data_IF_320604459015
#
_entry.id   IF_320604459015
#
_cell.length_a   1.000
_cell.length_b   1.000
_cell.length_c   1.000
_cell.angle_alpha   90.00
_cell.angle_beta   90.00
_cell.angle_gamma   90.00
#
_symmetry.space_group_name_H-M   'P 1'
#
loop_
_entity.id
_entity.type
_entity.pdbx_description
1 polymer ?
#
# COMPACT_ATOMS: atom_id res chain seq x y z
N UNK A 1 -5.21 -2.72 -13.42
CA UNK A 1 -6.03 -1.70 -13.61
C UNK A 1 -5.50 -0.50 -13.39
N UNK A 2 -5.63 0.77 -14.30
CA UNK A 2 -4.82 1.61 -13.88
C UNK A 2 -5.95 2.72 -13.44
N UNK A 3 -5.96 3.83 -12.70
CA UNK A 3 -6.81 4.37 -12.18
C UNK A 3 -5.86 5.81 -13.13
N UNK A 4 -6.88 6.32 -13.94
CA UNK A 4 -6.64 7.97 -14.12
C UNK A 4 -6.41 8.61 -12.85
N UNK A 5 -5.30 9.20 -12.57
CA UNK A 5 -5.29 10.40 -11.50
C UNK A 5 -4.90 11.43 -12.54
N UNK A 6 -5.36 12.51 -13.07
CA UNK A 6 -4.58 13.48 -13.91
C UNK A 6 -4.39 14.79 -13.25
N UNK A 7 -5.06 14.94 -11.74
CA UNK A 7 -4.42 16.59 -11.39
C UNK A 7 -4.35 15.59 -9.56
N UNK A 8 -4.11 16.92 -8.89
CA UNK A 8 -4.36 16.51 -7.46
C UNK A 8 -5.93 16.71 -6.88
N UNK A 9 -6.37 17.15 -7.88
CA UNK A 9 -7.95 17.10 -7.60
C UNK A 9 -8.77 16.07 -7.72
N UNK A 10 -8.38 15.48 -8.66
CA UNK A 10 -8.92 14.12 -8.83
C UNK A 10 -8.35 12.83 -8.05
N UNK A 11 -6.99 13.08 -6.97
CA UNK A 11 -6.96 12.33 -6.01
C UNK A 11 -7.70 12.88 -5.20
N UNK A 12 -8.10 13.92 -4.62
CA UNK A 12 -8.53 14.85 -3.09
C UNK A 12 -10.38 13.79 -3.49
N UNK A 13 -10.92 14.17 -4.76
CA UNK A 13 -11.56 13.58 -5.14
C UNK A 13 -12.67 11.83 -4.95
N UNK A 14 -11.01 11.15 -5.22
CA UNK A 14 -11.62 9.57 -4.90
C UNK A 14 -10.84 9.21 -3.53
N UNK A 15 -10.20 10.27 -2.57
CA UNK A 15 -9.87 9.63 -1.59
C UNK A 15 -11.82 9.85 -0.61
N UNK A 16 -12.37 10.96 -1.13
CA UNK A 16 -13.57 11.61 -0.36
C UNK A 16 -14.44 10.45 -1.05
N UNK A 17 -14.40 9.80 -2.07
CA UNK A 17 -15.71 8.79 -2.06
C UNK A 17 -14.97 7.89 -1.25
N UNK A 18 -13.99 7.59 -0.84
CA UNK A 18 -13.91 6.61 0.69
C UNK A 18 -13.75 6.81 1.95
N UNK A 19 -14.09 8.13 1.93
CA UNK A 19 -14.63 9.10 3.01
C UNK A 19 -13.28 9.42 3.73
N UNK A 20 -11.90 9.62 3.03
CA UNK A 20 -11.19 10.36 3.72
C UNK A 20 -10.96 12.02 3.19
N UNK A 21 -10.86 12.51 3.90
CA UNK A 21 -10.44 14.07 3.22
C UNK A 21 -9.42 14.67 3.23
N UNK A 22 -8.53 14.24 2.21
CA UNK A 22 -7.34 14.86 1.59
C UNK A 22 -7.28 16.11 1.67
N UNK A 23 -6.16 16.65 1.87
CA UNK A 23 -5.88 18.28 2.00
C UNK A 23 -5.51 18.65 0.82
N UNK A 24 -5.08 19.92 0.53
CA UNK A 24 -4.20 20.11 -0.59
C UNK A 24 -2.76 19.72 -0.66
N UNK A 25 -2.21 19.85 0.27
CA UNK A 25 -1.04 19.04 0.46
C UNK A 25 -1.09 18.23 -0.08
N UNK A 26 -1.60 17.14 0.80
CA UNK A 26 -1.55 15.59 0.52
C UNK A 26 -1.85 15.12 -0.60
N UNK A 27 -3.48 15.89 -1.15
CA UNK A 27 -3.51 15.32 -1.98
C UNK A 27 -2.36 15.61 -3.50
N UNK A 28 -1.72 16.88 -3.44
CA UNK A 28 -0.67 17.39 -4.40
C UNK A 28 0.37 16.24 -3.76
N UNK A 29 0.83 15.63 -2.87
CA UNK A 29 1.97 15.17 -2.67
C UNK A 29 1.43 13.41 -3.36
N UNK A 30 0.51 12.90 -2.94
CA UNK A 30 0.14 11.55 -3.63
C UNK A 30 0.49 11.67 -4.97
N UNK A 31 -0.28 12.76 -5.57
CA UNK A 31 -0.43 12.55 -7.08
C UNK A 31 1.12 12.91 -8.06
N UNK A 32 1.78 14.06 -6.77
CA UNK A 32 3.00 13.56 -7.25
C UNK A 32 4.34 12.45 -6.99
N UNK A 33 4.09 11.98 -6.16
CA UNK A 33 4.41 10.44 -5.74
C UNK A 33 3.96 9.36 -6.87
N UNK A 34 2.85 9.22 -7.33
CA UNK A 34 2.24 8.36 -8.11
C UNK A 34 2.98 8.90 -9.67
N UNK A 35 2.57 10.05 -10.09
CA UNK A 35 3.14 10.42 -11.13
C UNK A 35 4.48 10.01 -11.69
N UNK A 36 5.66 10.28 -10.32
CA UNK A 36 7.11 10.39 -10.35
C UNK A 36 7.43 9.17 -10.24
N UNK A 37 6.96 7.94 -10.01
CA UNK A 37 6.59 7.19 -9.54
C UNK A 37 8.23 7.00 -7.70
N UNK A 38 7.59 7.95 -6.98
CA UNK A 38 8.88 8.15 -6.09
C UNK A 38 7.81 8.07 -4.66
N UNK A 39 9.12 7.77 -4.17
CA UNK A 39 8.04 7.75 -2.49
C UNK A 39 7.63 8.36 -2.00
N UNK A 40 6.34 8.38 -0.82
CA UNK A 40 5.85 9.36 -0.25
C UNK A 40 6.30 9.67 1.23
N UNK A 41 6.51 10.31 2.02
CA UNK A 41 7.05 10.66 3.34
C UNK A 41 5.69 10.85 4.08
N UNK A 42 4.97 10.41 4.79
CA UNK A 42 3.53 11.11 5.77
C UNK A 42 4.20 11.42 7.14
N UNK A 43 4.67 12.41 7.28
CA UNK A 43 5.17 12.47 8.98
C UNK A 43 3.85 13.37 10.36
N UNK A 44 4.29 13.23 11.25
CA UNK A 44 2.80 13.59 11.95
C UNK A 44 2.72 12.99 12.73
N UNK A 45 1.74 13.53 14.03
CA UNK A 45 1.46 12.86 15.39
C UNK A 45 0.78 11.49 14.96
N UNK A 46 0.75 10.79 16.18
CA UNK A 46 -0.17 9.47 15.98
C UNK A 46 -1.81 9.78 16.21
N UNK A 47 -2.27 9.56 15.29
CA UNK A 47 -3.79 9.67 15.43
C UNK A 47 -4.43 11.03 14.17
N UNK A 48 -3.25 11.29 13.17
CA UNK A 48 -3.59 12.25 12.33
C UNK A 48 -4.17 11.64 11.22
N UNK A 49 -4.16 10.18 10.93
CA UNK A 49 -4.89 9.22 9.56
C UNK A 49 -3.86 8.78 8.54
N UNK A 50 -2.45 8.75 8.86
CA UNK A 50 -1.36 8.90 7.98
C UNK A 50 -1.69 6.98 7.75
N UNK A 51 -2.05 6.42 8.76
CA UNK A 51 -2.27 4.78 8.24
C UNK A 51 -3.10 4.67 7.00
N UNK A 52 -4.58 5.38 7.67
CA UNK A 52 -5.43 5.61 6.97
C UNK A 52 -5.35 5.94 5.28
N UNK A 53 -4.22 6.65 5.11
CA UNK A 53 -4.45 7.42 3.58
C UNK A 53 -3.69 6.73 2.69
N UNK A 54 -2.60 5.30 3.26
CA UNK A 54 -2.01 4.49 2.88
C UNK A 54 -2.85 3.49 2.61
N UNK A 55 -4.13 3.09 3.14
CA UNK A 55 -5.43 2.09 3.00
C UNK A 55 -6.19 2.86 1.97
N UNK A 56 -6.46 4.10 1.89
CA UNK A 56 -7.59 4.20 0.96
C UNK A 56 -7.07 4.71 -0.38
N UNK A 57 -5.44 4.67 -0.40
CA UNK A 57 -4.90 5.08 -1.64
C UNK A 57 -4.83 3.42 -2.19
N UNK A 58 -4.57 2.75 -1.73
CA UNK A 58 -4.56 0.99 -1.89
C UNK A 58 -5.84 0.75 -2.58
N UNK A 59 -6.98 1.44 -2.13
CA UNK A 59 -8.37 1.13 -2.68
C UNK A 59 -8.48 1.75 -3.84
N UNK A 60 -7.72 3.19 -3.97
CA UNK A 60 -8.58 3.90 -5.14
C UNK A 60 -7.56 3.19 -6.05
N UNK A 61 -6.44 2.82 -5.98
CA UNK A 61 -5.77 1.99 -7.08
C UNK A 61 -5.98 0.34 -7.11
N UNK A 62 -6.85 0.25 -6.51
CA UNK A 62 -7.35 -1.61 -6.51
C UNK A 62 -6.06 -2.09 -6.52
N UNK A 63 -4.95 -1.88 -5.87
CA UNK A 63 -3.99 -2.56 -5.46
C UNK A 63 -3.65 -3.26 -4.30
N UNK A 64 -3.19 -4.50 -3.63
CA UNK A 64 -2.87 -4.71 -2.48
C UNK A 64 -2.30 -4.06 -1.65
N UNK A 65 -2.16 -3.67 -0.33
CA UNK A 65 -1.46 -3.37 0.57
C UNK A 65 -0.75 -3.90 1.38
N UNK A 66 0.17 -4.04 1.44
CA UNK A 66 1.07 -4.80 2.02
C UNK A 66 2.35 -3.69 3.48
N UNK A 67 2.18 -4.21 4.61
CA UNK A 67 2.62 -3.38 5.36
C UNK A 67 3.82 -3.76 6.21
N UNK A 68 4.58 -2.87 6.44
CA UNK A 68 5.59 -3.02 7.16
C UNK A 68 6.08 -2.74 8.55
N UNK A 69 5.79 -2.73 9.55
CA UNK A 69 6.24 -1.67 10.87
C UNK A 69 7.12 -1.69 11.26
N UNK A 70 8.13 -0.62 11.16
CA UNK A 70 9.38 -0.57 11.30
C UNK A 70 9.62 -0.49 13.01
N UNK A 71 10.41 -0.78 13.52
CA UNK A 71 11.36 -0.88 14.92
C UNK A 71 12.50 -0.50 15.00
N UNK A 72 12.98 -0.04 16.17
CA UNK A 72 14.35 0.35 16.50
C UNK A 72 14.80 -0.97 16.52
N UNK A 73 16.16 -0.88 15.68
CA UNK A 73 17.30 -2.15 15.36
C UNK A 73 16.60 -3.11 14.19
N UNK A 74 15.39 -2.71 13.55
CA UNK A 74 15.47 -3.39 12.73
C UNK A 74 16.36 -3.04 11.34
N UNK A 75 16.65 -4.21 10.72
CA UNK A 75 17.75 -4.55 10.26
C UNK A 75 17.13 -4.68 8.62
N UNK A 76 17.62 -4.52 7.56
CA UNK A 76 17.42 -3.92 5.98
C UNK A 76 17.22 -5.59 5.58
N UNK A 77 18.01 -6.41 6.49
CA UNK A 77 17.47 -7.78 5.83
C UNK A 77 16.38 -8.62 6.36
N UNK A 78 16.01 -8.38 7.74
CA UNK A 78 14.82 -8.53 8.35
C UNK A 78 13.06 -7.60 7.30
N UNK A 79 13.63 -6.51 7.00
CA UNK A 79 12.52 -5.63 6.52
C UNK A 79 12.68 -6.44 4.94
N UNK A 80 13.39 -7.09 4.62
CA UNK A 80 13.45 -7.38 3.13
C UNK A 80 12.51 -8.78 2.97
N UNK A 81 12.60 -9.66 4.65
CA UNK A 81 12.06 -10.82 4.30
C UNK A 81 10.53 -9.99 4.75
N UNK A 82 9.83 -9.64 5.84
CA UNK A 82 9.23 -9.89 6.58
C UNK A 82 8.24 -8.74 4.92
N UNK A 83 8.99 -8.12 4.10
CA UNK A 83 7.78 -7.42 3.25
C UNK A 83 7.69 -8.90 1.69
N UNK A 84 8.50 -9.29 1.55
CA UNK A 84 8.61 -11.05 0.73
C UNK A 84 7.11 -11.79 1.27
N UNK A 85 7.53 -12.22 2.62
CA UNK A 85 6.56 -13.30 3.31
C UNK A 85 5.15 -12.37 2.87
N UNK A 86 5.01 -11.43 3.29
CA UNK A 86 3.82 -10.57 3.15
C UNK A 86 2.88 -10.77 1.70
N UNK A 87 4.34 -10.44 0.61
CA UNK A 87 3.62 -10.66 -0.89
C UNK A 87 3.26 -12.05 -1.05
N UNK A 88 3.89 -13.08 -0.32
CA UNK A 88 3.68 -14.62 -0.97
C UNK A 88 2.23 -14.72 -0.10
N UNK A 89 2.02 -14.35 1.36
CA UNK A 89 1.20 -14.31 1.70
C UNK A 89 -0.09 -13.67 0.64
N UNK A 90 -0.25 -12.64 0.18
CA UNK A 90 -1.21 -11.71 -0.72
C UNK A 90 -1.42 -12.86 -2.34
N UNK A 91 -0.19 -12.78 -2.15
CA UNK A 91 -0.35 -14.26 -3.90
C UNK A 91 -1.00 -15.36 -3.79
N UNK A 92 -0.77 -15.99 -2.16
CA UNK A 92 -1.67 -17.15 -2.09
C UNK A 92 -3.17 -16.80 -1.96
N UNK A 93 -3.30 -15.59 -1.19
CA UNK A 93 -5.12 -15.14 -1.17
C UNK A 93 -5.70 -15.24 -2.31
N UNK A 94 -4.83 -14.48 -3.33
CA UNK A 94 -5.63 -13.84 -4.60
C UNK A 94 -5.64 -15.06 -5.30
N UNK A 95 -4.85 -15.93 -5.42
CA UNK A 95 -4.73 -17.49 -5.77
C UNK A 95 -5.97 -18.31 -5.53
N UNK A 96 -6.10 -18.13 -4.30
CA UNK A 96 -7.16 -18.80 -3.53
C UNK A 96 -8.71 -18.45 -4.01
N UNK A 97 -8.75 -16.66 -4.27
CA UNK A 97 -10.14 -16.45 -4.49
C UNK A 97 -10.31 -16.57 -5.53
N UNK A 98 -9.41 -17.03 -6.52
CA UNK A 98 -9.64 -16.93 -8.16
C UNK A 98 -9.59 -18.63 -8.49
N UNK A 99 -9.05 -19.31 -7.95
CA UNK A 99 -8.74 -20.65 -7.60
C UNK A 99 -9.17 -21.29 -6.39
N UNK A 100 -10.56 -21.73 -5.87
CA UNK A 100 -10.57 -22.25 -4.70
C UNK A 100 -10.19 -23.74 -4.15
N UNK A 101 -9.59 -23.98 -5.48
CA UNK A 101 -8.88 -25.71 -5.18
C UNK A 101 -7.43 -25.75 -4.43
N UNK A 102 -7.35 -26.06 -2.97
CA UNK A 102 -6.21 -25.89 -2.19
C UNK A 102 -5.04 -25.83 -2.74
N UNK A 103 -3.62 -25.42 -2.58
CA UNK A 103 -2.51 -25.43 -3.05
C UNK A 103 -1.43 -25.80 -2.11
N UNK A 104 -1.36 -27.01 -2.31
CA UNK A 104 -0.08 -27.79 -1.38
C UNK A 104 1.25 -27.51 -1.90
N UNK A 105 1.81 -26.68 -2.59
CA UNK A 105 3.36 -26.18 -3.12
C UNK A 105 3.09 -25.06 -2.37
N UNK A 106 3.05 -24.58 -1.59
CA UNK A 106 3.37 -23.26 -1.67
C UNK A 106 5.26 -22.99 -0.45
N UNK A 107 5.78 -22.85 -0.93
CA UNK A 107 7.08 -22.76 -0.57
C UNK A 107 7.28 -21.26 0.48
N UNK A 108 7.11 -20.77 1.40
CA UNK A 108 7.72 -19.34 2.10
C UNK A 108 9.12 -19.13 1.81
N UNK A 109 9.32 -17.79 1.88
CA UNK A 109 10.35 -17.17 0.77
C UNK A 109 11.09 -17.43 2.13
N UNK A 110 12.30 -17.78 1.62
CA UNK A 110 13.50 -17.90 1.89
C UNK A 110 14.55 -16.91 2.88
N UNK A 111 14.61 -16.14 3.90
CA UNK A 111 15.50 -15.72 4.54
C UNK A 111 16.81 -15.16 3.79
N UNK A 112 16.74 -14.23 2.86
CA UNK A 112 17.80 -13.81 2.10
C UNK A 112 18.55 -12.80 2.44
#
# INVERSE_FOLDING_TARGET
MTVDLTSPADVRRRFDEHDYLADDGISAAVFLSLRLGLPLLLEGEPGVGKTSAARVLAEVLGAPLVRLQCYEGLTAGEALYDWNYQRQLLAIRIAESQHPVSYTHLTLPTKA
#
